data_IF_299521279142
#
_entry.id   IF_299521279142
#
_cell.length_a   1.000
_cell.length_b   1.000
_cell.length_c   1.000
_cell.angle_alpha   90.00
_cell.angle_beta   90.00
_cell.angle_gamma   90.00
#
_symmetry.space_group_name_H-M   'P 1'
#
loop_
_entity.id
_entity.type
_entity.pdbx_description
1 polymer ?
#
# COMPACT_ATOMS: atom_id res chain seq x y z
N UNK A 1 -21.10 -21.53 -5.64
CA UNK A 1 -21.47 -20.08 -5.41
C UNK A 1 -21.32 -18.97 -6.98
N UNK A 2 -21.91 -18.29 -7.03
CA UNK A 2 -22.03 -17.33 -8.58
C UNK A 2 -21.15 -17.09 -8.40
N UNK A 3 -20.47 -16.36 -9.28
CA UNK A 3 -19.39 -15.38 -9.54
C UNK A 3 -20.03 -14.37 -8.77
N UNK A 4 -19.03 -13.64 -7.94
CA UNK A 4 -19.56 -12.77 -7.73
C UNK A 4 -20.37 -11.23 -8.12
N UNK A 5 -21.38 -10.84 -7.52
CA UNK A 5 -22.08 -9.79 -8.65
C UNK A 5 -20.98 -8.46 -8.66
N UNK A 6 -21.26 -7.92 -9.54
CA UNK A 6 -19.81 -6.89 -9.40
C UNK A 6 -18.46 -6.34 -9.78
N UNK A 7 -18.16 -7.61 -10.10
CA UNK A 7 -16.83 -7.39 -10.68
C UNK A 7 -16.27 -8.02 -12.11
N UNK A 8 -16.29 -7.11 -13.26
CA UNK A 8 -16.11 -7.50 -14.58
C UNK A 8 -14.95 -6.95 -15.69
N UNK A 9 -13.83 -7.72 -16.13
CA UNK A 9 -13.02 -7.33 -16.88
C UNK A 9 -13.37 -7.39 -18.09
N UNK A 10 -12.96 -6.24 -19.17
CA UNK A 10 -12.92 -6.56 -20.76
C UNK A 10 -12.11 -7.17 -21.24
N UNK A 11 -12.84 -7.99 -22.21
CA UNK A 11 -11.68 -8.91 -22.55
C UNK A 11 -11.49 -8.13 -24.16
N UNK A 12 -11.53 -6.95 -24.88
CA UNK A 12 -10.64 -6.50 -25.52
C UNK A 12 -9.56 -5.46 -24.92
N UNK A 13 -9.71 -4.96 -23.54
CA UNK A 13 -8.82 -3.75 -23.16
C UNK A 13 -8.03 -4.29 -22.09
N UNK A 14 -8.66 -5.18 -21.67
CA UNK A 14 -8.44 -5.74 -19.99
C UNK A 14 -8.51 -5.01 -19.11
N UNK A 15 -9.45 -4.27 -18.80
CA UNK A 15 -9.40 -3.30 -17.41
C UNK A 15 -10.61 -3.67 -16.75
N UNK A 16 -9.88 -3.66 -15.57
CA UNK A 16 -10.82 -4.30 -14.72
C UNK A 16 -12.31 -3.32 -14.16
N UNK A 17 -13.36 -3.52 -14.09
CA UNK A 17 -14.71 -2.80 -13.63
C UNK A 17 -15.20 -3.38 -12.37
N UNK A 18 -14.91 -2.91 -11.00
CA UNK A 18 -15.53 -3.04 -9.79
C UNK A 18 -16.25 -2.23 -9.80
N UNK A 19 -17.69 -2.83 -9.63
CA UNK A 19 -18.74 -1.94 -9.44
C UNK A 19 -18.93 -1.66 -7.80
N UNK A 20 -19.77 -0.71 -7.33
CA UNK A 20 -20.20 -0.43 -5.59
C UNK A 20 -21.02 -2.05 -5.16
N UNK A 21 -21.33 -2.99 -6.15
CA UNK A 21 -22.23 -4.10 -5.57
C UNK A 21 -21.19 -5.31 -5.68
N UNK A 22 -19.84 -4.96 -5.67
CA UNK A 22 -19.01 -5.76 -5.15
C UNK A 22 -19.12 -6.02 -3.96
N UNK A 23 -18.68 -6.71 -3.24
CA UNK A 23 -18.63 -7.47 -1.75
C UNK A 23 -17.26 -7.55 -1.66
N UNK A 24 -16.73 -7.05 -0.46
CA UNK A 24 -15.70 -7.11 0.04
C UNK A 24 -15.16 -8.54 0.71
N UNK A 25 -15.97 -8.93 0.82
CA UNK A 25 -15.96 -10.40 1.76
C UNK A 25 -15.40 -12.02 1.37
N UNK A 26 -15.18 -11.28 -0.42
CA UNK A 26 -14.40 -12.31 -0.88
C UNK A 26 -13.59 -11.62 -2.33
N UNK A 27 -12.46 -12.84 -2.00
CA UNK A 27 -11.31 -12.43 -3.38
C UNK A 27 -12.14 -13.15 -4.59
N UNK A 28 -11.47 -12.18 -5.41
CA UNK A 28 -12.23 -12.35 -6.84
C UNK A 28 -10.94 -12.55 -7.84
N UNK A 29 -10.70 -14.02 -8.64
CA UNK A 29 -9.64 -14.60 -9.34
C UNK A 29 -10.12 -13.99 -10.79
N UNK A 30 -9.13 -13.44 -11.68
CA UNK A 30 -9.21 -12.30 -12.77
C UNK A 30 -7.92 -13.85 -13.43
N UNK A 31 -9.43 -14.70 -14.24
CA UNK A 31 -8.10 -14.88 -15.31
C UNK A 31 -8.01 -14.64 -16.98
N UNK A 32 -6.81 -14.58 -17.32
CA UNK A 32 -6.53 -13.84 -18.68
C UNK A 32 -5.95 -15.11 -19.52
N UNK A 33 -6.83 -15.74 -20.72
CA UNK A 33 -5.93 -16.49 -21.98
C UNK A 33 -5.23 -15.09 -22.31
N UNK A 34 -4.01 -16.33 -22.84
CA UNK A 34 -3.10 -15.79 -23.32
C UNK A 34 -2.56 -16.34 -24.53
N UNK A 35 -2.55 -16.21 -25.97
CA UNK A 35 -2.43 -16.45 -27.17
C UNK A 35 -3.50 -18.09 -27.47
N UNK A 36 -4.40 -17.47 -27.61
CA UNK A 36 -5.75 -18.15 -27.68
C UNK A 36 -5.11 -19.47 -27.37
N UNK A 37 -5.35 -19.93 -26.01
CA UNK A 37 -5.31 -21.26 -24.89
C UNK A 37 -3.75 -21.69 -24.74
N UNK A 38 -2.84 -20.85 -25.30
CA UNK A 38 -0.96 -21.27 -25.04
C UNK A 38 -1.23 -21.24 -23.98
N UNK A 39 -1.34 -20.65 -23.10
CA UNK A 39 -1.52 -19.87 -21.68
C UNK A 39 -2.13 -19.47 -20.58
N UNK A 40 -3.21 -19.78 -19.63
CA UNK A 40 -4.03 -18.61 -18.52
C UNK A 40 -2.92 -18.24 -17.33
N UNK A 41 -2.82 -16.98 -17.27
CA UNK A 41 -2.55 -16.38 -15.96
C UNK A 41 -3.71 -15.97 -15.27
N UNK A 42 -3.40 -16.18 -14.07
CA UNK A 42 -4.97 -16.13 -12.82
C UNK A 42 -3.68 -14.99 -12.00
N UNK A 43 -4.51 -13.73 -11.45
CA UNK A 43 -4.32 -13.40 -10.43
C UNK A 43 -5.80 -12.84 -9.49
N UNK A 44 -5.49 -13.19 -8.03
CA UNK A 44 -6.59 -12.82 -7.26
C UNK A 44 -6.59 -11.14 -6.70
N UNK A 45 -7.56 -10.58 -6.98
CA UNK A 45 -8.09 -9.26 -6.81
C UNK A 45 -9.01 -9.44 -5.28
N UNK A 46 -8.42 -8.71 -4.43
CA UNK A 46 -9.71 -8.51 -3.16
C UNK A 46 -10.23 -7.09 -3.30
N UNK A 47 -11.53 -7.16 -3.09
CA UNK A 47 -12.34 -5.73 -3.39
C UNK A 47 -12.46 -5.40 -1.48
N UNK A 48 -12.48 -3.90 -0.94
CA UNK A 48 -12.53 -3.34 0.30
C UNK A 48 -12.91 -2.22 -0.23
N UNK A 49 -13.62 -1.55 1.04
CA UNK A 49 -13.53 -0.15 1.50
C UNK A 49 -12.96 1.15 1.72
N UNK A 50 -12.84 2.16 1.23
CA UNK A 50 -11.90 3.38 2.22
C UNK A 50 -12.72 4.01 3.33
N UNK A 51 -13.82 2.83 3.54
CA UNK A 51 -14.59 3.12 4.79
C UNK A 51 -14.07 2.47 5.84
N UNK A 52 -13.84 1.00 5.31
CA UNK A 52 -13.41 0.60 6.62
C UNK A 52 -11.47 -0.18 6.74
N UNK A 53 -11.17 0.49 5.55
CA UNK A 53 -9.93 0.39 5.56
C UNK A 53 -9.05 1.72 4.68
N UNK A 54 -9.28 2.82 5.35
CA UNK A 54 -8.59 4.30 4.61
C UNK A 54 -7.32 4.28 4.39
N UNK A 55 -6.63 3.59 5.05
CA UNK A 55 -5.35 3.67 4.80
C UNK A 55 -4.54 2.48 3.33
N UNK A 56 -5.55 1.67 3.09
CA UNK A 56 -5.08 1.36 1.83
C UNK A 56 -5.17 2.01 0.91
N UNK A 57 -4.07 1.54 -0.53
CA UNK A 57 -3.64 2.57 -1.34
C UNK A 57 -2.40 3.28 -1.50
N UNK A 58 -1.64 3.75 -2.11
CA UNK A 58 -0.51 4.01 -2.44
C UNK A 58 -0.02 5.80 -1.88
N UNK A 59 0.97 6.13 -1.08
CA UNK A 59 0.86 7.28 -0.80
C UNK A 59 2.63 7.59 -1.04
N UNK A 60 2.44 9.06 -0.69
CA UNK A 60 4.42 9.44 -1.05
C UNK A 60 4.53 10.77 -0.67
N UNK A 61 5.28 11.31 -0.36
CA UNK A 61 5.64 12.37 0.44
C UNK A 61 6.18 13.07 -0.92
N UNK A 62 6.14 14.59 -0.40
CA UNK A 62 6.63 15.55 -1.77
C UNK A 62 7.79 15.63 -1.14
N UNK A 63 8.72 15.91 -1.77
CA UNK A 63 10.70 16.35 -1.49
C UNK A 63 11.42 15.37 -2.02
N UNK A 64 12.60 15.70 -2.46
CA UNK A 64 13.86 14.90 -2.86
C UNK A 64 14.01 13.98 -2.08
N UNK A 65 14.10 13.63 -0.73
CA UNK A 65 14.50 12.83 0.38
C UNK A 65 13.20 12.27 0.59
N UNK A 66 12.09 12.48 0.83
CA UNK A 66 10.86 11.86 1.24
C UNK A 66 10.84 10.64 1.08
N UNK A 67 9.43 10.14 1.56
CA UNK A 67 9.04 8.53 1.27
C UNK A 67 8.32 8.65 -0.11
N UNK A 68 9.20 8.05 -1.04
CA UNK A 68 8.79 7.97 -2.47
C UNK A 68 7.42 7.24 -2.65
N UNK A 69 7.36 6.05 -1.71
CA UNK A 69 5.22 5.22 -1.95
C UNK A 69 5.94 4.63 -0.35
N UNK A 70 4.65 4.98 -0.29
CA UNK A 70 4.03 3.70 1.32
C UNK A 70 3.26 2.88 0.99
N UNK A 71 2.55 1.58 0.53
CA UNK A 71 1.60 0.85 -0.11
C UNK A 71 1.22 0.22 1.37
N UNK A 72 -0.22 0.40 1.03
CA UNK A 72 -0.60 -0.02 2.06
C UNK A 72 -1.62 -1.40 1.75
N UNK A 73 -1.53 -2.46 2.09
CA UNK A 73 -2.49 -3.41 0.69
C UNK A 73 -3.88 -3.25 1.64
N UNK A 74 -5.18 -3.86 1.25
CA UNK A 74 -5.99 -4.11 1.77
C UNK A 74 -6.07 -5.40 2.79
N UNK A 75 -5.24 -6.17 2.57
CA UNK A 75 -5.13 -7.56 3.61
C UNK A 75 -3.97 -7.21 4.63
N UNK A 76 -3.60 -5.96 5.16
CA UNK A 76 -2.58 -6.12 5.91
C UNK A 76 -1.53 -5.68 6.01
N UNK A 77 -0.87 -5.68 4.92
CA UNK A 77 0.46 -5.63 4.20
C UNK A 77 1.20 -4.30 4.29
N UNK A 78 2.11 -3.74 4.11
CA UNK A 78 2.82 -2.64 3.74
C UNK A 78 4.03 -2.79 3.30
N UNK A 79 4.23 -1.85 2.64
CA UNK A 79 5.59 -1.89 1.75
C UNK A 79 5.72 -0.65 1.78
N UNK A 80 7.43 0.12 1.81
CA UNK A 80 8.37 1.41 1.79
C UNK A 80 8.94 1.66 1.02
N UNK A 81 9.01 2.61 -0.04
CA UNK A 81 10.29 3.11 -0.85
C UNK A 81 10.88 4.63 -0.49
N UNK A 82 12.08 4.68 -0.31
CA UNK A 82 12.18 6.04 -0.02
C UNK A 82 14.11 5.94 -0.95
N UNK A 83 14.30 4.77 -1.09
CA UNK A 83 15.88 4.94 -2.05
C UNK A 83 15.08 5.74 -3.23
N UNK A 84 15.80 6.48 -4.00
CA UNK A 84 15.36 7.43 -5.47
C UNK A 84 15.87 6.24 -6.33
N UNK A 85 16.32 5.02 -6.45
CA UNK A 85 17.38 4.57 -7.52
C UNK A 85 16.64 3.34 -7.67
N UNK A 86 15.48 3.15 -8.51
CA UNK A 86 15.39 1.86 -9.56
C UNK A 86 13.51 1.59 -8.76
N UNK A 87 13.39 0.31 -9.02
CA UNK A 87 11.73 -0.45 -8.67
C UNK A 87 12.59 -1.09 -7.12
N UNK A 88 13.42 -0.38 -6.59
CA UNK A 88 13.80 -0.75 -4.89
C UNK A 88 12.91 -0.81 -4.21
N UNK A 89 12.24 -1.46 -3.47
CA UNK A 89 11.76 -1.69 -1.93
C UNK A 89 13.05 -1.67 -1.01
N UNK A 90 12.60 -0.93 0.38
CA UNK A 90 13.48 -0.92 1.08
C UNK A 90 12.96 -1.49 2.30
N UNK A 91 11.66 -1.72 2.87
CA UNK A 91 11.23 -2.64 3.60
C UNK A 91 9.85 -3.04 4.05
N UNK A 92 9.66 -4.15 4.35
CA UNK A 92 8.11 -4.50 4.27
C UNK A 92 7.62 -5.52 5.37
N UNK A 93 6.46 -5.64 5.52
CA UNK A 93 5.72 -6.47 6.41
C UNK A 93 4.39 -6.35 7.01
N UNK A 94 3.69 -5.99 7.88
CA UNK A 94 2.14 -6.26 8.14
C UNK A 94 2.12 -4.98 8.90
N UNK A 95 0.83 -4.84 8.95
CA UNK A 95 0.11 -3.36 9.47
C UNK A 95 -1.34 -3.77 9.89
N UNK A 96 -1.62 -2.98 11.73
CA UNK A 96 -2.76 -2.91 12.20
C UNK A 96 -3.61 -1.70 12.43
N UNK A 97 -4.15 -1.48 12.69
CA UNK A 97 -4.75 0.67 12.91
C UNK A 97 -5.99 -0.16 13.64
N UNK A 98 -6.54 1.22 14.34
CA UNK A 98 -7.62 0.94 15.09
C UNK A 98 -8.23 2.55 14.70
N UNK A 99 -9.39 2.87 13.82
CA UNK A 99 -9.69 4.00 13.61
C UNK A 99 -10.54 5.01 14.36
N UNK A 100 -10.93 4.24 15.83
CA UNK A 100 -11.89 5.11 16.70
C UNK A 100 -10.56 6.16 17.09
N UNK A 101 -9.24 5.65 17.71
CA UNK A 101 -8.28 5.95 18.27
C UNK A 101 -7.46 6.83 17.11
N UNK A 102 -7.45 6.07 15.91
CA UNK A 102 -5.98 6.75 14.96
C UNK A 102 -4.66 6.08 15.29
N UNK A 103 -4.72 4.65 15.98
CA UNK A 103 -3.39 3.55 16.00
C UNK A 103 -3.24 3.25 14.79
N UNK A 104 -2.21 3.58 15.05
CA UNK A 104 -1.27 2.57 13.57
C UNK A 104 -0.24 2.12 14.10
N UNK A 105 0.19 0.38 13.85
CA UNK A 105 1.26 -0.19 14.35
C UNK A 105 1.65 -0.83 12.77
N UNK A 106 2.91 -0.75 12.57
CA UNK A 106 3.51 -1.21 11.50
C UNK A 106 4.67 -2.29 12.21
N UNK A 107 4.78 -3.39 11.56
CA UNK A 107 5.76 -4.50 12.40
C UNK A 107 6.45 -5.17 10.29
N UNK A 108 7.90 -4.67 11.18
CA UNK A 108 8.68 -4.81 9.49
C UNK A 108 8.91 -6.44 9.53
N UNK A 109 9.02 -7.30 8.81
CA UNK A 109 9.12 -8.59 8.49
C UNK A 109 9.92 -8.98 7.81
N UNK A 110 10.57 -8.04 6.92
CA UNK A 110 11.69 -8.04 5.71
C UNK A 110 12.18 -6.49 5.26
N UNK A 111 13.78 -6.50 5.32
CA UNK A 111 14.39 -5.49 4.74
C UNK A 111 15.49 -5.63 3.68
N UNK A 112 15.50 -4.68 3.00
CA UNK A 112 16.74 -4.15 2.13
C UNK A 112 17.23 -3.70 3.10
N UNK A 113 16.70 -2.56 3.32
CA UNK A 113 17.30 -1.14 4.44
C UNK A 113 16.28 -1.17 5.25
N UNK A 114 16.56 -0.85 6.58
CA UNK A 114 16.12 -0.08 7.50
C UNK A 114 16.26 1.00 8.19
N UNK A 115 15.46 2.43 8.02
CA UNK A 115 16.14 3.29 8.54
C UNK A 115 16.21 3.27 10.57
N UNK A 116 17.21 3.78 11.19
CA UNK A 116 17.58 3.81 12.58
C UNK A 116 16.26 4.38 12.76
N UNK A 117 16.20 3.70 14.07
CA UNK A 117 14.60 3.21 14.50
C UNK A 117 13.47 3.15 14.36
N UNK A 118 13.79 2.73 13.09
CA UNK A 118 12.32 3.00 11.71
C UNK A 118 11.03 1.55 12.66
N UNK A 119 10.21 1.92 12.23
CA UNK A 119 9.13 1.44 12.10
C UNK A 119 8.86 1.02 13.57
N UNK A 120 7.38 1.31 14.24
CA UNK A 120 6.84 1.44 15.24
C UNK A 120 5.14 1.67 15.46
N UNK A 121 5.07 1.37 17.07
CA UNK A 121 3.03 2.04 17.15
C UNK A 121 3.42 3.97 17.35
N UNK A 122 2.65 4.37 16.21
CA UNK A 122 2.24 5.51 16.14
C UNK A 122 0.45 6.00 15.93
N UNK A 123 0.48 6.84 15.98
CA UNK A 123 -1.28 7.39 15.29
C UNK A 123 -1.20 7.63 13.95
N UNK A 124 -2.19 7.93 12.85
CA UNK A 124 -2.32 8.13 11.79
C UNK A 124 -3.65 9.32 11.80
N UNK A 125 -4.05 10.27 10.84
CA UNK A 125 -4.66 11.22 10.59
C UNK A 125 -4.79 11.54 8.98
N UNK A 126 -6.24 11.37 8.85
CA UNK A 126 -6.58 11.69 7.20
C UNK A 126 -6.81 12.93 7.46
N UNK A 127 -6.40 14.08 6.75
CA UNK A 127 -6.85 15.69 6.49
C UNK A 127 -8.38 15.19 5.75
N UNK A 128 -9.02 16.71 5.41
CA UNK A 128 -9.98 17.13 4.97
C UNK A 128 -9.56 16.94 3.49
N UNK A 129 -8.29 17.30 3.44
CA UNK A 129 -7.40 17.27 2.05
C UNK A 129 -7.20 16.23 1.46
N UNK A 130 -7.32 14.82 2.72
CA UNK A 130 -6.74 13.61 1.69
C UNK A 130 -5.91 13.51 2.23
N UNK A 131 -4.80 14.02 2.48
CA UNK A 131 -3.08 13.81 3.37
C UNK A 131 -3.08 12.79 4.34
N UNK A 132 -2.58 11.98 4.35
CA UNK A 132 -2.11 11.26 5.59
C UNK A 132 -1.27 11.74 6.48
N UNK A 133 -1.55 12.21 7.73
CA UNK A 133 -0.07 12.26 8.78
C UNK A 133 0.15 11.04 9.52
N UNK A 134 1.19 10.63 9.59
CA UNK A 134 1.86 9.93 10.32
C UNK A 134 2.50 10.53 11.74
N UNK A 135 2.09 10.30 12.77
CA UNK A 135 2.57 10.56 14.45
C UNK A 135 3.96 9.38 14.88
N UNK A 136 4.54 9.87 15.45
CA UNK A 136 5.65 8.66 16.03
C UNK A 136 5.68 7.10 15.01
N UNK A 137 6.01 7.60 13.20
CA UNK A 137 6.85 6.96 12.78
C UNK A 137 7.66 7.54 12.29
N UNK A 138 8.63 6.73 12.71
CA UNK A 138 9.97 6.67 11.63
C UNK A 138 10.23 6.16 10.17
N UNK A 139 9.80 6.13 9.35
CA UNK A 139 9.76 6.01 7.75
C UNK A 139 11.15 5.71 7.49
N UNK A 140 11.98 6.86 7.55
CA UNK A 140 13.31 7.05 6.97
C UNK A 140 13.26 7.97 6.35
N UNK A 141 14.43 8.56 5.65
CA UNK A 141 15.08 9.44 5.07
C UNK A 141 15.97 8.86 4.33
N UNK A 142 16.37 9.18 2.80
CA UNK A 142 17.34 9.06 1.99
C UNK A 142 18.28 10.16 2.30
N UNK A 143 19.54 9.82 2.85
CA UNK A 143 20.77 10.92 2.34
C UNK A 143 21.60 10.43 1.55
N UNK A 144 22.15 11.23 0.51
CA UNK A 144 22.58 11.19 -0.51
C UNK A 144 24.20 11.16 -0.81
N UNK A 145 24.88 11.49 0.03
CA UNK A 145 26.08 10.81 0.42
C UNK A 145 26.36 9.60 1.10
N UNK A 146 25.62 9.13 1.67
CA UNK A 146 25.95 7.56 2.40
C UNK A 146 25.19 6.77 1.53
N UNK A 147 24.09 7.52 0.74
CA UNK A 147 23.44 6.55 -0.16
C UNK A 147 22.67 5.13 0.76
N UNK A 148 22.13 5.79 1.99
CA UNK A 148 21.33 4.93 3.05
C UNK A 148 20.05 5.59 3.45
N UNK A 149 19.46 4.79 4.25
CA UNK A 149 18.59 5.08 5.09
C UNK A 149 18.74 5.68 6.28
N UNK A 150 19.00 7.05 6.68
CA UNK A 150 18.83 7.27 8.05
C UNK A 150 16.78 8.00 8.41
N UNK A 151 17.30 8.38 9.73
CA UNK A 151 16.16 8.49 10.61
C UNK A 151 15.53 9.68 9.76
N UNK A 152 14.04 9.56 9.69
CA UNK A 152 12.88 10.51 9.03
C UNK A 152 11.52 10.10 9.58
N UNK A 153 11.39 10.89 10.67
CA UNK A 153 9.98 10.93 11.09
C UNK A 153 8.96 11.99 11.14
N UNK A 154 7.15 11.73 11.14
CA UNK A 154 6.06 12.72 11.62
C UNK A 154 6.47 13.13 9.86
N UNK A 155 5.90 11.97 9.16
CA UNK A 155 5.43 12.08 7.71
C UNK A 155 4.16 12.65 7.23
N UNK A 156 3.95 13.08 6.39
CA UNK A 156 2.98 13.57 5.52
C UNK A 156 3.00 13.36 4.54
N UNK A 157 1.61 12.54 4.15
CA UNK A 157 1.96 11.63 2.46
C UNK A 157 0.51 12.31 1.70
N UNK A 158 0.63 11.78 0.34
CA UNK A 158 -0.53 12.17 -0.66
C UNK A 158 -0.51 10.96 -1.57
N UNK A 159 -1.74 11.01 -1.95
CA UNK A 159 -2.24 9.75 -2.64
C UNK A 159 -1.76 10.24 -4.16
#
# INVERSE_FOLDING_TARGET
MAPGIGVKIDPETGVLDVSPAASTDFSYTVTADVGEGEYSLSVDVDVYSQEDNPLAGVWSETGENGVNTLLFTSSGEFAVTINPYGNYQDYWGTYTFDLAIGDLVLTADGANQVAPEGVGIGTFEIGADGALTLTGHCLGAWDTNEQSLVEGCGHVLER
#
